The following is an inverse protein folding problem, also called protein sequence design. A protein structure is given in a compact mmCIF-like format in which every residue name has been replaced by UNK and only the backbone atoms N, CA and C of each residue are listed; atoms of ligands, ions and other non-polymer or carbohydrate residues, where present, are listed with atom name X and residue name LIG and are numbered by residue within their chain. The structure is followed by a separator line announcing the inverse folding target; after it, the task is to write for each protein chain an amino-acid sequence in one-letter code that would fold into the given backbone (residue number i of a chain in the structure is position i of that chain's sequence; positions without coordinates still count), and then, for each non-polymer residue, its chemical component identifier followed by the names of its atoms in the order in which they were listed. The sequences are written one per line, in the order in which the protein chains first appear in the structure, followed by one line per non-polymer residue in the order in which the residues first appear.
data_IF_069784694634
#
_entry.id   IF_069784694634
#
_cell.length_a   1.000
_cell.length_b   1.000
_cell.length_c   1.000
_cell.angle_alpha   90.00
_cell.angle_beta   90.00
_cell.angle_gamma   90.00
#
_symmetry.space_group_name_H-M   'P 1'
#
loop_
_entity.id
_entity.type
_entity.pdbx_description
1 polymer ?
#
# COMPACT_ATOMS: atom_id res chain seq x y z
N UNK A 1 -7.60 -6.72 23.90
CA UNK A 1 -6.35 -5.98 24.17
C UNK A 1 -5.73 -5.74 23.05
N UNK A 2 -6.36 -4.38 22.28
CA UNK A 2 -4.83 -4.16 21.18
C UNK A 2 -3.26 -4.39 22.21
N UNK A 3 -2.39 -3.98 21.22
CA UNK A 3 -1.09 -3.81 21.66
C UNK A 3 -0.48 -2.39 21.97
N UNK A 4 0.13 -2.30 22.95
CA UNK A 4 0.20 -1.11 23.24
C UNK A 4 1.58 -0.18 22.68
N UNK A 5 2.02 1.01 22.85
CA UNK A 5 3.49 1.71 22.34
C UNK A 5 4.70 1.01 23.07
N UNK A 6 4.43 0.84 24.45
CA UNK A 6 5.06 0.04 25.18
C UNK A 6 5.81 -1.41 24.63
N UNK A 7 4.27 -2.13 24.76
CA UNK A 7 4.91 -3.57 23.85
C UNK A 7 5.64 -3.36 22.62
N UNK A 8 5.31 -2.56 21.72
CA UNK A 8 5.93 -2.19 19.97
C UNK A 8 7.09 -2.04 20.68
N UNK A 9 7.75 -0.86 21.24
CA UNK A 9 9.02 -0.63 21.65
C UNK A 9 9.87 -1.39 22.23
N UNK A 10 9.46 -2.22 23.42
CA UNK A 10 10.38 -3.52 23.43
C UNK A 10 10.33 -4.50 22.95
N UNK A 11 9.43 -4.81 21.98
CA UNK A 11 9.49 -5.73 20.62
C UNK A 11 10.70 -5.33 20.05
N UNK A 12 10.76 -4.30 19.63
CA UNK A 12 11.38 -3.34 18.15
C UNK A 12 13.26 -3.25 19.10
N UNK A 13 13.04 -3.05 20.54
CA UNK A 13 14.76 -3.05 21.12
C UNK A 13 14.71 -4.64 20.96
N UNK A 14 14.09 -5.13 21.57
CA UNK A 14 14.33 -6.90 21.96
C UNK A 14 15.41 -7.83 20.62
N UNK A 15 14.95 -6.81 19.30
CA UNK A 15 15.57 -7.48 17.92
C UNK A 15 16.57 -7.21 17.54
N UNK A 16 17.25 -8.60 17.47
CA UNK A 16 18.97 -9.01 17.73
C UNK A 16 19.30 -8.46 16.10
N UNK A 17 17.96 -7.78 15.01
CA UNK A 17 18.40 -7.18 13.64
C UNK A 17 18.87 -5.44 13.76
N UNK A 18 18.27 -5.15 14.62
CA UNK A 18 18.24 -3.50 15.16
C UNK A 18 19.36 -3.08 14.93
N UNK A 19 19.91 -2.41 13.75
CA UNK A 19 20.96 -1.00 14.19
C UNK A 19 20.76 -0.15 14.75
N UNK A 20 19.70 0.44 14.53
CA UNK A 20 19.34 2.18 15.08
C UNK A 20 18.03 1.91 15.58
N UNK A 21 17.42 3.06 15.95
CA UNK A 21 15.83 3.31 15.55
C UNK A 21 15.76 4.97 15.68
N UNK A 22 14.64 5.82 15.64
CA UNK A 22 13.89 6.78 16.15
C UNK A 22 12.68 6.68 16.77
N UNK A 23 12.16 7.54 17.29
CA UNK A 23 10.61 7.88 17.60
C UNK A 23 9.80 9.01 16.90
N UNK A 24 9.52 8.90 16.33
CA UNK A 24 8.54 9.87 15.76
C UNK A 24 7.14 10.19 16.27
N UNK A 25 7.45 11.46 16.58
CA UNK A 25 6.21 11.82 17.60
C UNK A 25 5.39 13.02 16.67
N UNK A 26 3.87 12.87 16.66
CA UNK A 26 3.48 13.94 16.12
C UNK A 26 2.10 14.57 17.27
N UNK A 27 2.45 15.80 17.23
CA UNK A 27 1.58 16.67 17.86
C UNK A 27 0.46 17.63 17.01
N UNK A 28 -0.71 17.36 16.84
CA UNK A 28 -1.88 18.41 16.13
C UNK A 28 -2.84 18.42 16.88
N UNK A 29 -3.61 19.30 16.45
CA UNK A 29 -5.16 20.17 17.01
C UNK A 29 -5.82 19.97 15.60
N UNK A 30 -7.29 19.90 15.39
CA UNK A 30 -7.91 20.59 15.00
C UNK A 30 -8.01 22.22 14.71
N UNK A 31 -8.44 22.74 13.42
CA UNK A 31 -8.63 23.95 13.34
C UNK A 31 -9.47 25.15 14.54
N UNK A 32 -10.56 24.10 15.13
CA UNK A 32 -11.35 24.23 16.21
C UNK A 32 -10.13 25.42 17.29
N UNK A 33 -11.19 26.60 17.69
CA UNK A 33 -10.32 27.41 18.66
C UNK A 33 -10.05 28.67 18.23
N UNK A 34 -9.27 29.14 18.65
CA UNK A 34 -8.36 30.07 18.67
C UNK A 34 -7.03 29.25 17.96
N UNK A 35 -6.37 29.70 17.31
CA UNK A 35 -4.60 29.37 17.03
C UNK A 35 -3.59 29.60 17.49
N UNK A 36 -3.61 30.85 18.79
CA UNK A 36 -3.42 30.80 20.32
C UNK A 36 -3.45 29.69 21.16
N UNK A 37 -4.75 29.52 21.40
CA UNK A 37 -5.17 28.56 22.50
C UNK A 37 -4.42 27.00 21.68
N UNK A 38 -4.51 26.66 20.43
CA UNK A 38 -3.85 25.65 19.74
C UNK A 38 -2.46 25.11 20.60
N UNK A 39 -1.68 26.41 20.16
CA UNK A 39 -0.64 26.47 20.26
C UNK A 39 -0.09 26.32 21.67
N UNK A 40 -0.81 26.86 22.87
CA UNK A 40 -0.43 26.61 24.04
C UNK A 40 -1.06 24.94 24.31
N UNK A 41 -2.37 24.44 23.73
CA UNK A 41 -2.69 23.36 23.59
C UNK A 41 -1.40 22.22 23.30
N UNK A 42 -0.59 22.51 22.03
CA UNK A 42 0.29 22.14 21.67
C UNK A 42 1.31 21.94 22.77
N UNK A 43 1.98 22.87 23.74
CA UNK A 43 2.86 23.10 24.45
C UNK A 43 2.59 22.31 25.82
N UNK A 44 1.60 22.07 26.25
CA UNK A 44 1.24 21.19 27.15
C UNK A 44 1.35 19.72 26.85
N UNK A 45 0.60 19.36 25.87
CA UNK A 45 0.84 18.14 25.39
C UNK A 45 1.99 17.48 25.16
N UNK A 46 3.14 18.38 24.77
CA UNK A 46 4.62 18.05 24.34
C UNK A 46 5.30 18.01 25.52
N UNK A 47 4.99 18.70 26.65
CA UNK A 47 5.00 18.34 28.05
C UNK A 47 5.20 17.02 28.58
N UNK A 48 3.21 16.72 28.54
CA UNK A 48 2.70 15.32 29.00
C UNK A 48 3.66 14.42 27.98
N UNK A 49 3.64 14.46 26.71
CA UNK A 49 4.08 13.26 25.37
C UNK A 49 5.81 12.94 26.16
N UNK A 50 6.68 14.36 26.32
CA UNK A 50 7.80 14.06 26.87
C UNK A 50 8.27 13.14 27.99
N UNK A 51 7.29 13.52 29.21
CA UNK A 51 7.25 12.96 30.18
C UNK A 51 6.70 11.65 30.66
N UNK A 52 5.67 11.14 29.63
CA UNK A 52 5.54 9.65 29.13
C UNK A 52 6.65 9.40 28.65
N UNK A 53 7.35 9.54 27.50
CA UNK A 53 8.32 8.85 26.78
C UNK A 53 9.54 8.75 27.68
N UNK A 54 9.70 9.69 28.33
CA UNK A 54 11.06 9.60 29.52
C UNK A 54 10.42 8.27 31.06
N UNK A 55 9.32 8.44 31.39
CA UNK A 55 8.75 6.94 32.03
C UNK A 55 8.95 5.68 31.52
N UNK A 56 8.74 5.27 30.49
CA UNK A 56 8.69 4.43 29.73
C UNK A 56 10.27 4.16 29.12
N UNK A 57 10.89 5.09 29.26
CA UNK A 57 12.78 4.62 29.15
C UNK A 57 12.88 4.79 27.96
N UNK A 58 12.62 5.76 27.18
CA UNK A 58 13.03 6.18 25.75
C UNK A 58 14.03 7.52 26.13
N UNK A 59 14.74 7.35 25.23
CA UNK A 59 15.79 8.43 25.33
C UNK A 59 15.27 9.45 24.15
N UNK A 60 15.08 10.67 24.80
CA UNK A 60 14.54 11.91 24.28
C UNK A 60 15.08 12.49 22.91
N UNK A 61 16.64 11.60 23.22
CA UNK A 61 17.64 11.94 21.29
C UNK A 61 17.39 11.20 20.65
N UNK A 62 16.57 9.78 20.65
CA UNK A 62 16.10 9.33 19.85
C UNK A 62 14.52 10.06 19.19
N UNK A 63 13.86 10.66 19.83
CA UNK A 63 13.02 11.26 19.95
C UNK A 63 12.99 12.59 18.64
N UNK A 64 11.93 12.16 17.53
CA UNK A 64 11.79 13.29 16.56
C UNK A 64 10.34 13.90 16.59
N UNK A 65 10.18 14.94 17.07
CA UNK A 65 8.57 15.62 16.97
C UNK A 65 8.26 16.86 16.47
N UNK A 66 7.07 16.32 15.57
CA UNK A 66 6.52 17.23 14.44
C UNK A 66 5.48 17.79 15.22
N UNK A 67 5.32 18.90 15.71
CA UNK A 67 4.47 19.72 16.43
C UNK A 67 3.64 20.85 15.52
N UNK A 68 2.57 20.43 15.20
CA UNK A 68 1.46 21.30 14.56
C UNK A 68 0.33 22.03 15.12
N UNK A 69 0.29 22.97 14.88
CA UNK A 69 -0.55 24.06 15.88
C UNK A 69 -1.72 23.48 15.26
N UNK A 70 -1.99 23.59 13.83
CA UNK A 70 -3.45 22.96 13.14
C UNK A 70 -2.64 21.93 12.02
N UNK A 71 -3.39 21.05 11.69
CA UNK A 71 -3.25 19.65 10.93
C UNK A 71 -3.70 20.29 9.71
N UNK A 72 -3.75 21.18 8.95
CA UNK A 72 -4.71 21.33 7.72
C UNK A 72 -4.64 20.55 6.43
N UNK A 73 -3.37 19.69 6.47
CA UNK A 73 -2.93 18.88 5.07
C UNK A 73 -4.24 17.49 5.57
N UNK A 74 -4.15 16.72 6.72
CA UNK A 74 -5.06 16.04 7.52
C UNK A 74 -6.27 16.11 7.51
N UNK A 75 -6.87 17.25 7.59
CA UNK A 75 -8.13 17.65 7.69
C UNK A 75 -8.76 17.72 6.08
N UNK A 76 -7.36 18.30 5.18
CA UNK A 76 -7.96 17.89 3.31
C UNK A 76 -8.26 16.65 3.27
N UNK A 77 -7.34 15.70 3.71
CA UNK A 77 -7.81 14.50 3.62
C UNK A 77 -8.33 13.88 4.03
N UNK A 78 -9.00 13.71 5.41
CA UNK A 78 -9.99 13.10 5.81
C UNK A 78 -11.24 13.69 5.21
N UNK A 79 -11.16 15.04 5.19
CA UNK A 79 -12.57 15.70 4.67
C UNK A 79 -12.74 14.53 2.78
N UNK A 80 -11.57 14.34 2.11
CA UNK A 80 -11.85 14.03 0.31
C UNK A 80 -11.86 12.24 1.16
N UNK A 81 -11.80 11.66 1.98
CA UNK A 81 -12.46 10.91 2.28
C UNK A 81 -13.49 10.40 2.90
N UNK A 82 -14.45 11.08 3.61
CA UNK A 82 -15.76 11.17 3.99
C UNK A 82 -16.51 11.17 2.77
N UNK A 83 -17.87 11.20 3.11
CA UNK A 83 -19.30 10.95 2.15
C UNK A 83 -19.97 12.27 2.50
N UNK A 84 -19.19 13.09 2.99
CA UNK A 84 -19.77 14.86 2.83
C UNK A 84 -20.05 15.53 1.73
N UNK A 85 -21.31 15.96 1.29
CA UNK A 85 -21.93 16.27 -0.10
C UNK A 85 -21.22 16.86 -0.79
N UNK A 86 -20.29 18.13 -0.32
CA UNK A 86 -19.51 18.80 -1.17
C UNK A 86 -17.86 18.59 -0.44
N UNK A 87 -17.89 17.49 -0.14
CA UNK A 87 -16.18 16.85 0.36
C UNK A 87 -15.01 17.38 -0.45
N UNK A 88 -15.04 16.94 -2.10
CA UNK A 88 -14.14 17.72 -3.01
C UNK A 88 -13.87 18.90 -2.84
N UNK A 89 -14.70 20.23 -3.04
CA UNK A 89 -14.68 20.99 -2.66
C UNK A 89 -13.96 21.40 -1.35
N UNK A 90 -14.63 20.98 -0.29
CA UNK A 90 -14.26 21.57 1.08
C UNK A 90 -12.42 21.25 1.13
N UNK A 91 -12.03 19.92 0.69
CA UNK A 91 -10.68 19.40 0.70
C UNK A 91 -9.87 20.26 -0.48
N UNK A 92 -10.25 20.47 -1.62
CA UNK A 92 -9.86 21.82 -2.45
C UNK A 92 -9.69 23.15 -1.85
N UNK A 93 -10.31 23.73 -0.90
CA UNK A 93 -10.25 24.88 -0.11
C UNK A 93 -9.10 24.42 0.53
N UNK A 94 -9.25 23.85 1.63
CA UNK A 94 -8.41 23.07 2.83
C UNK A 94 -7.09 23.26 1.72
N UNK A 95 -6.64 22.33 0.79
CA UNK A 95 -5.75 22.34 0.23
C UNK A 95 -5.39 23.43 -0.64
N UNK A 96 -5.84 24.60 -0.66
CA UNK A 96 -5.25 25.48 -0.98
C UNK A 96 -5.32 26.80 0.29
N UNK A 97 -4.92 26.29 0.92
CA UNK A 97 -4.58 27.13 2.70
C UNK A 97 -2.78 27.58 2.32
N UNK A 98 -2.81 28.87 2.55
CA UNK A 98 -1.40 28.72 2.11
C UNK A 98 -0.71 29.69 3.54
N UNK A 99 -1.00 28.74 4.80
CA UNK A 99 -0.35 29.38 6.27
C UNK A 99 -0.49 30.23 6.42
N UNK A 100 -1.77 31.36 6.08
CA UNK A 100 -2.17 32.86 5.63
C UNK A 100 -2.59 32.85 7.79
N UNK A 101 -3.60 34.01 8.22
CA UNK A 101 -4.53 33.68 9.48
C UNK A 101 -5.42 32.42 9.13
N UNK A 102 -5.09 32.00 10.27
CA UNK A 102 -5.54 30.10 10.44
C UNK A 102 -7.20 30.49 10.89
N UNK A 103 -6.87 31.29 11.86
CA UNK A 103 -9.00 31.95 12.53
C UNK A 103 -9.95 32.38 11.23
N UNK A 104 -9.36 33.21 10.90
CA UNK A 104 -10.01 34.03 9.39
C UNK A 104 -10.04 32.95 8.77
N UNK A 105 -8.79 31.99 8.35
CA UNK A 105 -9.58 30.96 7.35
C UNK A 105 -10.01 30.01 7.99
N UNK A 106 -10.63 29.48 9.15
CA UNK A 106 -11.18 28.99 9.54
C UNK A 106 -12.68 29.36 9.73
N UNK A 107 -12.98 30.26 9.96
CA UNK A 107 -14.63 31.17 9.95
C UNK A 107 -14.86 31.19 8.52
N UNK A 108 -14.14 31.59 7.49
CA UNK A 108 -14.13 31.46 6.11
C UNK A 108 -14.71 30.19 5.83
N UNK A 109 -14.31 29.35 5.98
CA UNK A 109 -14.61 27.91 6.03
C UNK A 109 -15.57 26.98 6.23
N UNK A 110 -16.03 27.93 7.77
CA UNK A 110 -17.22 27.45 8.29
C UNK A 110 -18.27 27.75 7.79
N UNK A 111 -18.06 29.43 7.39
CA UNK A 111 -19.23 30.26 6.36
C UNK A 111 -19.30 29.71 5.47
N UNK A 112 -18.56 28.77 4.54
CA UNK A 112 -18.49 28.56 2.91
C UNK A 112 -19.22 27.58 2.70
N UNK A 113 -19.09 26.23 4.21
CA UNK A 113 -19.84 25.00 3.76
C UNK A 113 -20.40 24.47 4.87
N UNK A 114 -21.72 25.96 5.97
CA UNK A 114 -22.24 26.06 6.95
C UNK A 114 -22.88 24.64 6.99
N UNK A 115 -23.68 23.79 6.17
CA UNK A 115 -24.63 22.71 6.35
C UNK A 115 -23.60 21.43 6.46
N UNK A 116 -22.72 21.28 6.27
CA UNK A 116 -21.78 19.51 6.47
C UNK A 116 -20.21 20.12 7.94
N UNK A 117 -20.43 21.86 7.84
CA UNK A 117 -19.53 22.10 9.30
C UNK A 117 -19.67 21.60 10.30
N UNK A 118 -20.66 21.11 10.60
CA UNK A 118 -21.57 20.45 11.70
C UNK A 118 -20.92 18.86 11.89
N UNK A 119 -21.24 18.47 10.84
CA UNK A 119 -20.28 17.23 10.22
C UNK A 119 -18.83 17.35 10.61
N UNK A 120 -18.24 17.84 10.03
CA UNK A 120 -16.77 18.65 10.43
C UNK A 120 -16.08 18.36 11.53
N UNK A 121 -16.61 19.04 12.57
CA UNK A 121 -16.27 19.65 13.80
C UNK A 121 -16.41 18.19 14.23
N UNK A 122 -18.02 17.06 14.34
CA UNK A 122 -18.06 16.67 15.40
C UNK A 122 -17.65 15.18 15.08
N UNK A 123 -17.35 14.69 13.63
CA UNK A 123 -16.67 13.40 13.13
C UNK A 123 -15.25 13.45 12.82
N UNK A 124 -14.35 14.69 11.68
CA UNK A 124 -13.39 14.83 11.27
C UNK A 124 -12.18 15.53 12.28
N UNK A 125 -12.71 16.62 12.75
CA UNK A 125 -12.28 17.20 14.25
C UNK A 125 -11.72 16.58 14.74
N UNK A 126 -12.03 15.30 15.81
CA UNK A 126 -11.66 14.81 16.76
C UNK A 126 -10.71 13.96 16.31
N UNK A 127 -10.35 13.31 15.09
CA UNK A 127 -9.23 12.69 14.30
C UNK A 127 -8.08 13.60 14.33
N UNK A 128 -8.22 15.15 14.13
CA UNK A 128 -6.96 16.02 14.27
C UNK A 128 -6.50 16.27 15.59
N UNK A 129 -7.29 15.63 16.71
CA UNK A 129 -6.46 16.18 18.25
C UNK A 129 -5.61 14.82 18.49
N UNK A 130 -5.06 15.04 18.27
CA UNK A 130 -3.98 13.57 18.28
C UNK A 130 -2.63 13.99 18.70
N UNK A 131 -1.72 13.07 19.67
CA UNK A 131 -0.53 13.17 19.88
C UNK A 131 -0.28 11.27 19.50
N UNK A 132 0.48 11.42 18.04
CA UNK A 132 1.12 10.11 17.76
C UNK A 132 2.41 9.64 17.90
N UNK A 133 2.65 8.58 18.56
CA UNK A 133 4.10 8.17 18.56
C UNK A 133 4.29 7.16 17.75
N UNK A 134 5.60 6.64 17.54
CA UNK A 134 5.79 5.85 16.23
C UNK A 134 6.93 5.75 16.55
N UNK A 135 7.59 4.22 16.51
CA UNK A 135 9.14 3.89 16.29
C UNK A 135 9.34 3.41 15.24
N UNK A 136 10.54 4.06 14.41
CA UNK A 136 10.76 3.71 13.45
C UNK A 136 12.37 2.93 13.44
N UNK A 137 12.48 1.92 13.69
CA UNK A 137 13.43 0.59 13.55
C UNK A 137 14.21 1.46 11.99
N UNK A 138 15.81 1.44 12.15
CA UNK A 138 16.73 1.26 11.35
C UNK A 138 17.54 -0.15 11.21
N UNK A 139 17.61 -1.29 10.68
CA UNK A 139 18.38 -2.15 10.25
C UNK A 139 19.28 -2.68 10.26
N UNK A 140 20.00 -3.50 9.58
CA UNK A 140 21.20 -3.89 8.65
C UNK A 140 20.65 -3.82 7.18
N UNK A 141 21.44 -2.97 6.66
CA UNK A 141 20.74 -2.92 5.33
C UNK A 141 20.70 -4.33 4.38
N UNK A 142 19.84 -5.16 4.51
CA UNK A 142 18.79 -6.17 3.80
C UNK A 142 17.65 -6.18 4.21
N UNK A 143 16.66 -5.65 5.10
CA UNK A 143 15.55 -5.83 5.63
C UNK A 143 14.85 -4.69 5.71
N UNK A 144 14.01 -4.43 4.96
CA UNK A 144 12.48 -3.27 4.41
C UNK A 144 12.20 -3.19 5.68
N UNK A 145 11.71 -1.99 6.27
CA UNK A 145 11.12 -1.29 7.66
C UNK A 145 9.98 -1.69 8.01
N UNK A 146 9.35 -1.89 9.19
CA UNK A 146 8.85 -1.89 9.99
C UNK A 146 8.25 -0.39 10.47
N UNK A 147 6.76 0.07 10.38
CA UNK A 147 6.33 1.02 11.18
C UNK A 147 5.48 0.56 12.04
N UNK A 148 5.13 1.06 13.58
CA UNK A 148 4.49 0.79 14.03
C UNK A 148 3.42 1.81 14.56
N UNK A 149 2.04 1.76 14.63
CA UNK A 149 1.25 3.14 15.10
C UNK A 149 0.43 3.17 15.95
N UNK A 150 0.76 4.16 17.16
CA UNK A 150 -0.30 4.41 17.90
C UNK A 150 -0.93 6.01 17.86
N UNK A 151 -2.01 5.46 17.94
CA UNK A 151 -2.77 6.80 17.83
C UNK A 151 -3.55 6.94 19.47
N UNK A 152 -3.35 7.94 20.25
CA UNK A 152 -3.71 8.24 21.25
C UNK A 152 -4.82 9.54 21.03
N UNK A 153 -6.21 9.08 21.15
CA UNK A 153 -7.44 9.79 20.63
C UNK A 153 -7.97 10.93 22.28
N UNK A 154 -7.68 11.08 23.23
CA UNK A 154 -7.57 11.61 24.30
C UNK A 154 -6.53 11.88 25.54
N UNK A 155 -5.89 12.65 24.73
CA UNK A 155 -4.73 13.08 26.13
C UNK A 155 -4.96 13.83 27.62
N UNK A 156 -6.24 13.85 27.99
CA UNK A 156 -6.18 14.57 29.06
C UNK A 156 -6.07 13.16 30.19
N UNK A 157 -6.40 12.15 29.46
CA UNK A 157 -5.84 10.85 30.47
C UNK A 157 -5.25 9.66 29.35
N UNK A 158 -4.15 9.55 29.38
CA UNK A 158 -2.81 8.45 29.07
C UNK A 158 -3.16 7.20 29.37
N UNK A 159 -3.92 7.00 30.12
CA UNK A 159 -4.62 5.68 30.46
C UNK A 159 -6.27 5.44 29.51
N UNK A 160 -6.43 6.32 29.03
CA UNK A 160 -7.66 5.81 28.02
C UNK A 160 -7.60 5.17 26.93
N UNK A 161 -8.52 3.71 27.29
CA UNK A 161 -8.28 2.42 26.21
C UNK A 161 -8.05 2.34 24.78
N UNK A 162 -8.33 3.49 24.38
CA UNK A 162 -8.63 3.66 23.22
C UNK A 162 -7.24 4.22 21.86
N UNK A 163 -6.43 3.49 22.13
CA UNK A 163 -4.75 3.11 21.09
C UNK A 163 -5.23 2.60 20.30
N UNK A 164 -5.67 2.64 18.83
CA UNK A 164 -5.42 1.70 17.56
C UNK A 164 -4.02 1.63 17.60
N UNK A 165 -3.73 0.43 17.43
CA UNK A 165 -2.74 -0.31 17.23
C UNK A 165 -2.70 -0.71 15.88
N UNK A 166 -2.10 0.18 14.85
CA UNK A 166 -1.92 -0.35 13.53
C UNK A 166 -0.60 -1.12 13.03
N UNK A 167 -0.48 -1.93 13.51
CA UNK A 167 0.09 -3.00 13.60
C UNK A 167 0.69 -3.59 11.90
N UNK A 168 2.39 -3.00 11.70
CA UNK A 168 2.97 -3.50 10.62
C UNK A 168 4.28 -3.80 11.09
N UNK A 169 3.50 -5.66 10.55
CA UNK A 169 4.33 -6.35 11.09
C UNK A 169 5.76 -7.11 10.68
N UNK A 170 6.87 -6.92 11.52
CA UNK A 170 8.21 -6.86 11.01
C UNK A 170 8.03 -8.42 10.31
N UNK A 171 7.36 -9.27 10.97
CA UNK A 171 7.51 -10.82 10.21
C UNK A 171 7.04 -11.32 8.77
N UNK A 172 6.37 -10.36 8.73
CA UNK A 172 6.13 -10.88 6.88
C UNK A 172 6.73 -10.00 6.02
N UNK A 173 7.34 -9.20 5.77
CA UNK A 173 8.42 -8.93 4.93
C UNK A 173 9.87 -10.18 5.05
N UNK A 174 10.22 -10.42 5.34
CA UNK A 174 11.22 -11.47 6.14
C UNK A 174 10.91 -12.84 5.38
N UNK A 175 9.68 -12.90 5.87
CA UNK A 175 8.52 -14.18 5.33
C UNK A 175 8.40 -14.13 4.08
N UNK A 176 7.52 -12.71 3.21
CA UNK A 176 7.78 -12.42 2.14
C UNK A 176 9.00 -12.68 1.41
N UNK A 177 10.21 -11.86 1.44
CA UNK A 177 11.34 -12.38 0.80
C UNK A 177 11.96 -13.83 0.61
N UNK A 178 11.80 -14.09 1.75
CA UNK A 178 11.94 -15.90 2.09
C UNK A 178 11.27 -17.08 1.24
N UNK A 179 9.54 -16.33 1.09
CA UNK A 179 8.54 -17.46 0.62
C UNK A 179 9.18 -17.36 -1.18
N UNK A 180 9.47 -15.55 -1.34
CA UNK A 180 9.69 -15.25 -2.89
C UNK A 180 11.21 -15.96 -3.34
N UNK A 181 12.15 -16.35 -2.29
CA UNK A 181 13.55 -16.94 -2.90
C UNK A 181 13.20 -18.38 -2.96
N UNK A 182 12.96 -19.01 -2.62
CA UNK A 182 11.56 -20.40 -1.83
C UNK A 182 11.07 -20.71 -3.16
N UNK A 183 9.89 -20.04 -3.51
CA UNK A 183 9.53 -19.71 -4.58
C UNK A 183 9.81 -20.01 -6.20
N UNK A 184 11.09 -18.75 -6.23
CA UNK A 184 12.01 -18.51 -7.65
C UNK A 184 12.59 -19.65 -7.27
N UNK A 185 13.09 -20.55 -6.16
CA UNK A 185 13.80 -21.68 -6.23
C UNK A 185 13.30 -22.56 -6.79
N UNK A 186 11.71 -22.87 -6.30
CA UNK A 186 11.28 -24.01 -6.25
C UNK A 186 10.79 -23.87 -8.00
N UNK A 187 10.39 -22.71 -8.81
CA UNK A 187 10.18 -22.55 -9.62
C UNK A 187 11.09 -23.43 -10.57
N UNK A 188 12.34 -22.89 -10.45
CA UNK A 188 13.91 -22.77 -11.15
C UNK A 188 13.68 -24.46 -11.41
N UNK A 189 13.23 -25.13 -9.96
CA UNK A 189 13.82 -26.60 -9.85
C UNK A 189 12.23 -27.33 -10.83
N UNK A 190 11.37 -26.83 -11.31
CA UNK A 190 10.20 -27.37 -12.19
C UNK A 190 9.39 -27.68 -10.57
N UNK A 191 9.43 -27.56 -9.38
CA UNK A 191 8.53 -28.11 -8.48
C UNK A 191 7.42 -26.51 -8.52
N UNK A 192 6.05 -26.49 -9.82
CA UNK A 192 5.22 -25.42 -9.43
C UNK A 192 4.47 -25.50 -8.72
N UNK A 193 3.85 -26.75 -7.86
CA UNK A 193 3.10 -27.48 -7.09
C UNK A 193 3.99 -26.88 -5.57
N UNK A 194 4.90 -26.79 -4.76
CA UNK A 194 5.51 -26.19 -4.35
C UNK A 194 6.35 -24.62 -4.34
N UNK A 195 6.24 -23.95 -5.34
CA UNK A 195 6.30 -22.92 -6.22
C UNK A 195 5.27 -21.85 -5.37
N UNK A 196 3.94 -22.70 -5.94
CA UNK A 196 2.47 -21.96 -5.87
C UNK A 196 2.24 -21.94 -4.33
N UNK A 197 2.52 -23.10 -3.39
CA UNK A 197 2.34 -22.92 -2.07
C UNK A 197 3.54 -21.94 -1.11
N UNK A 198 4.50 -21.38 -1.53
CA UNK A 198 5.44 -20.41 -1.02
C UNK A 198 4.44 -19.04 -1.52
N UNK A 199 4.18 -19.43 -3.02
CA UNK A 199 3.47 -17.63 -3.29
C UNK A 199 2.01 -17.71 -2.43
N UNK A 200 1.35 -18.80 -1.99
CA UNK A 200 -0.10 -18.46 -1.09
C UNK A 200 0.35 -18.05 -0.01
N UNK A 201 1.88 -17.86 0.68
CA UNK A 201 2.02 -17.18 1.76
C UNK A 201 2.79 -15.77 1.77
N UNK A 202 2.91 -15.34 0.61
CA UNK A 202 3.07 -13.52 0.14
C UNK A 202 1.18 -13.14 0.29
N UNK A 203 1.25 -12.00 1.20
CA UNK A 203 0.51 -11.17 1.39
C UNK A 203 0.61 -10.10 0.11
N UNK A 204 -0.78 -9.76 -1.16
CA UNK A 204 -0.59 -9.11 -2.19
C UNK A 204 -0.12 -7.71 -1.48
N UNK A 205 -0.84 -7.15 -0.77
CA UNK A 205 -0.93 -5.78 -0.19
C UNK A 205 0.84 -4.90 0.40
N UNK A 206 1.61 -5.99 0.66
CA UNK A 206 3.15 -5.89 1.21
C UNK A 206 4.11 -6.58 0.10
N UNK A 207 3.46 -6.63 -0.75
CA UNK A 207 4.45 -7.50 -1.63
C UNK A 207 4.68 -6.19 -3.17
N UNK A 208 5.82 -5.85 -3.27
CA UNK A 208 6.51 -5.41 -4.75
C UNK A 208 5.91 -5.45 -5.96
N UNK A 209 5.79 -5.01 -6.92
CA UNK A 209 5.38 -5.27 -7.97
C UNK A 209 5.89 -6.66 -8.74
N UNK A 210 7.72 -6.71 -8.48
CA UNK A 210 8.31 -7.74 -9.22
C UNK A 210 8.02 -9.55 -8.04
N UNK A 211 7.81 -9.28 -6.46
CA UNK A 211 7.24 -10.21 -5.85
C UNK A 211 6.20 -10.57 -6.08
N UNK A 212 5.19 -9.80 -6.68
CA UNK A 212 3.80 -10.01 -7.13
C UNK A 212 3.94 -10.43 -8.61
N UNK A 213 4.74 -10.64 -9.56
CA UNK A 213 4.88 -11.05 -10.90
C UNK A 213 5.15 -12.24 -10.54
N UNK A 214 6.50 -12.30 -9.76
CA UNK A 214 6.46 -13.97 -9.16
C UNK A 214 5.39 -14.77 -8.81
N UNK A 215 5.04 -14.16 -7.60
CA UNK A 215 3.64 -15.11 -7.31
C UNK A 215 2.58 -15.52 -8.53
N UNK A 216 2.02 -14.12 -9.45
CA UNK A 216 1.35 -14.33 -10.54
C UNK A 216 1.74 -15.81 -11.17
N UNK A 217 2.93 -15.87 -11.95
CA UNK A 217 4.02 -16.62 -12.58
C UNK A 217 3.83 -18.05 -12.10
N UNK A 218 3.91 -18.29 -10.46
CA UNK A 218 3.56 -19.61 -9.90
C UNK A 218 2.48 -20.11 -10.21
N UNK A 219 1.01 -19.01 -10.06
CA UNK A 219 0.21 -19.59 -10.19
C UNK A 219 -0.33 -19.95 -11.08
N UNK A 220 -0.20 -19.71 -12.22
CA UNK A 220 0.18 -19.50 -14.11
C UNK A 220 0.21 -20.99 -13.90
N UNK A 221 1.58 -21.55 -13.12
CA UNK A 221 2.49 -22.82 -13.63
C UNK A 221 1.03 -24.08 -12.66
N UNK A 222 0.57 -23.93 -12.39
CA UNK A 222 -0.65 -24.78 -11.63
C UNK A 222 -2.17 -24.60 -11.62
N UNK A 223 -2.46 -23.54 -12.75
CA UNK A 223 -3.45 -23.32 -13.28
C UNK A 223 -4.67 -22.74 -12.69
N UNK A 224 -4.08 -21.66 -11.58
CA UNK A 224 -4.81 -21.04 -11.11
C UNK A 224 -4.82 -19.56 -11.98
N UNK A 225 -4.98 -19.86 -12.65
CA UNK A 225 -5.38 -18.42 -13.76
C UNK A 225 -5.72 -17.21 -13.35
N UNK A 226 -7.02 -17.47 -12.62
CA UNK A 226 -8.36 -15.86 -12.51
C UNK A 226 -7.47 -15.27 -11.16
N UNK A 227 -6.66 -15.82 -10.38
CA UNK A 227 -5.87 -15.50 -9.11
C UNK A 227 -4.61 -14.53 -9.58
N UNK A 228 -3.65 -15.41 -10.73
CA UNK A 228 -2.35 -15.26 -11.79
C UNK A 228 -2.79 -13.65 -12.16
N UNK A 229 -4.07 -13.54 -13.09
CA UNK A 229 -5.13 -12.26 -13.59
C UNK A 229 -5.21 -11.00 -12.69
N UNK A 230 -6.03 -11.30 -11.33
CA UNK A 230 -6.32 -10.13 -10.44
C UNK A 230 -4.82 -9.74 -10.46
N UNK A 231 -3.40 -10.58 -9.96
CA UNK A 231 -2.43 -10.06 -9.30
C UNK A 231 -2.27 -8.98 -10.52
N UNK A 232 -1.98 -9.75 -11.82
CA UNK A 232 -1.14 -9.44 -13.00
C UNK A 232 -2.00 -7.69 -13.39
N UNK A 233 -3.31 -7.92 -13.18
CA UNK A 233 -3.76 -6.67 -13.90
C UNK A 233 -3.92 -5.26 -12.99
N UNK A 234 -3.36 -5.46 -11.85
CA UNK A 234 -3.09 -4.17 -10.72
C UNK A 234 -1.75 -3.70 -10.48
N UNK A 235 -0.76 -4.74 -11.40
CA UNK A 235 0.44 -4.49 -11.56
C UNK A 235 0.54 -3.28 -12.88
N UNK A 236 1.85 -2.70 -12.30
CA UNK A 236 2.31 -1.16 -13.28
C UNK A 236 3.48 -1.55 -13.88
N UNK A 237 4.09 -2.28 -13.84
CA UNK A 237 5.39 -2.66 -14.58
C UNK A 237 4.85 -3.11 -15.76
N UNK A 238 5.98 -2.33 -16.97
CA UNK A 238 5.73 -2.23 -18.73
C UNK A 238 5.83 -3.55 -18.71
N UNK A 239 6.73 -4.38 -18.16
CA UNK A 239 7.08 -5.72 -18.38
C UNK A 239 6.26 -6.67 -18.16
N UNK A 240 5.33 -6.48 -17.20
CA UNK A 240 4.10 -7.37 -16.62
C UNK A 240 3.07 -8.05 -17.91
N UNK A 241 2.93 -6.65 -19.11
CA UNK A 241 1.92 -7.24 -19.62
C UNK A 241 1.81 -8.05 -20.46
N UNK A 242 2.67 -9.12 -20.63
CA UNK A 242 3.07 -10.60 -21.30
C UNK A 242 2.72 -11.55 -20.47
N UNK A 243 2.79 -11.20 -19.32
CA UNK A 243 2.83 -12.30 -17.84
C UNK A 243 0.76 -12.40 -18.05
N UNK A 244 0.14 -10.90 -18.11
CA UNK A 244 -1.25 -10.86 -18.11
C UNK A 244 -2.07 -11.17 -19.07
N UNK A 245 -1.06 -11.14 -20.63
CA UNK A 245 -2.04 -11.28 -21.62
C UNK A 245 -1.98 -13.44 -21.83
N UNK A 246 -0.81 -13.67 -21.10
CA UNK A 246 -0.72 -15.22 -20.63
C UNK A 246 -1.84 -15.56 -19.67
N UNK A 247 -1.60 -14.62 -19.06
CA UNK A 247 -2.71 -15.44 -18.06
C UNK A 247 -4.64 -15.09 -18.46
N UNK A 248 -5.02 -14.22 -19.09
CA UNK A 248 -5.88 -14.06 -19.89
C UNK A 248 -5.62 -15.29 -20.87
N UNK A 249 -5.09 -15.79 -21.76
CA UNK A 249 -5.38 -16.43 -22.57
C UNK A 249 -5.30 -18.40 -22.14
N UNK A 250 -4.62 -17.93 -20.57
CA UNK A 250 -4.72 -19.99 -20.13
C UNK A 250 -6.28 -19.71 -19.42
N UNK A 251 -6.85 -18.57 -18.98
CA UNK A 251 -7.74 -18.56 -18.47
C UNK A 251 -9.07 -18.91 -19.38
N UNK A 252 -9.14 -18.60 -20.72
CA UNK A 252 -10.15 -18.77 -21.63
C UNK A 252 -10.66 -17.53 -22.31
N UNK A 253 -10.13 -15.91 -21.67
CA UNK A 253 -10.59 -15.20 -22.00
C UNK A 253 -9.95 -14.11 -23.22
N UNK A 254 -10.18 -14.89 -24.42
CA UNK A 254 -9.21 -14.85 -25.56
C UNK A 254 -9.41 -13.70 -25.75
N UNK A 255 -10.28 -12.67 -25.98
CA UNK A 255 -10.12 -11.21 -26.79
C UNK A 255 -9.42 -10.25 -25.39
N UNK A 256 -9.46 -10.24 -24.40
CA UNK A 256 -8.52 -9.72 -23.35
C UNK A 256 -6.87 -10.14 -23.78
N UNK A 257 -6.49 -11.29 -23.86
CA UNK A 257 -5.64 -12.00 -24.22
C UNK A 257 -4.66 -11.47 -25.59
N UNK A 258 -5.87 -10.99 -26.58
CA UNK A 258 -5.24 -11.10 -27.90
C UNK A 258 -4.65 -9.61 -27.76
N UNK A 259 -5.99 -8.51 -27.10
CA UNK A 259 -5.46 -6.80 -27.10
C UNK A 259 -4.40 -6.63 -26.11
N UNK A 260 -3.68 -7.62 -25.09
CA UNK A 260 -2.97 -7.69 -23.95
C UNK A 260 -1.64 -7.71 -24.86
N UNK A 261 -1.73 -9.00 -25.62
CA UNK A 261 -0.52 -9.30 -26.36
C UNK A 261 -0.10 -8.23 -27.85
N UNK A 262 -0.71 -7.25 -27.86
CA UNK A 262 -0.48 -6.04 -29.06
C UNK A 262 1.16 -5.72 -28.82
N UNK A 263 1.83 -5.67 -29.72
CA UNK A 263 3.09 -5.43 -29.92
C UNK A 263 3.93 -6.71 -29.74
N UNK A 264 3.34 -7.97 -29.37
CA UNK A 264 4.15 -8.94 -29.32
C UNK A 264 4.31 -9.89 -30.65
N UNK A 265 4.74 -10.74 -30.98
CA UNK A 265 5.18 -11.23 -31.93
C UNK A 265 5.64 -12.65 -31.54
N UNK A 266 4.73 -13.80 -30.92
CA UNK A 266 5.03 -15.25 -30.71
C UNK A 266 4.16 -16.17 -31.09
N UNK A 267 4.13 -17.67 -30.66
CA UNK A 267 3.59 -18.44 -31.16
C UNK A 267 2.04 -18.33 -30.21
N UNK A 268 2.32 -17.45 -28.31
CA UNK A 268 1.00 -17.13 -27.97
C UNK A 268 0.42 -16.12 -28.68
N UNK A 269 0.86 -15.62 -28.99
CA UNK A 269 -0.34 -14.69 -30.11
C UNK A 269 -1.06 -14.83 -31.01
N UNK A 270 -0.62 -16.05 -31.61
CA UNK A 270 -0.64 -16.85 -32.74
C UNK A 270 -2.42 -17.61 -31.91
N UNK A 271 -1.80 -18.23 -30.83
CA UNK A 271 -2.80 -19.25 -30.07
C UNK A 271 -3.84 -18.25 -29.85
N UNK A 272 -3.62 -16.97 -29.11
CA UNK A 272 -5.06 -16.39 -29.08
C UNK A 272 -5.97 -15.88 -30.30
N UNK A 273 -5.23 -15.77 -31.59
CA UNK A 273 -5.96 -15.43 -32.40
C UNK A 273 -6.87 -16.68 -32.94
N UNK A 274 -5.66 -17.42 -33.10
CA UNK A 274 -6.16 -19.36 -33.85
C UNK A 274 -7.69 -19.02 -32.70
N UNK A 275 -8.08 -18.97 -31.34
CA UNK A 275 -8.69 -19.49 -30.39
C UNK A 275 -10.49 -18.56 -30.48
N UNK A 276 -10.10 -16.73 -31.36
CA UNK A 276 -11.19 -16.23 -31.78
C UNK A 276 -11.76 -16.91 -33.08
N UNK A 277 -10.84 -17.42 -33.91
CA UNK A 277 -11.29 -18.04 -34.99
C UNK A 277 -10.75 -16.59 -35.98
N UNK A 278 -9.52 -16.12 -36.08
CA UNK A 278 -8.67 -15.25 -36.54
C UNK A 278 -7.60 -15.70 -37.07
N UNK A 279 -8.06 -17.06 -38.12
CA UNK A 279 -6.62 -18.06 -38.57
C UNK A 279 -5.70 -16.83 -39.93
N UNK A 280 -6.42 -16.95 -39.87
CA UNK A 280 -5.27 -15.69 -41.09
C UNK A 280 -4.35 -14.94 -40.44
N UNK A 281 -4.93 -14.43 -39.49
CA UNK A 281 -3.97 -13.07 -38.87
C UNK A 281 -3.22 -13.93 -37.84
N UNK A 282 -3.90 -15.47 -37.20
CA UNK A 282 -2.94 -16.26 -36.75
C UNK A 282 -1.41 -16.48 -37.87
N UNK A 283 -1.86 -16.53 -38.93
CA UNK A 283 -1.19 -17.46 -39.72
C UNK A 283 0.18 -16.29 -40.36
N UNK A 284 -0.22 -15.44 -40.30
CA UNK A 284 0.54 -14.26 -40.29
C UNK A 284 1.43 -13.93 -39.20
N UNK A 285 1.31 -13.99 -37.80
CA UNK A 285 2.22 -13.87 -36.82
C UNK A 285 2.93 -15.25 -37.30
N UNK A 286 2.73 -16.41 -37.09
CA UNK A 286 3.68 -17.67 -37.39
C UNK A 286 4.42 -17.73 -38.63
N UNK A 287 4.21 -17.05 -39.76
CA UNK A 287 5.07 -17.11 -41.30
C UNK A 287 6.42 -16.24 -40.95
N UNK A 288 6.31 -15.12 -39.93
CA UNK A 288 7.33 -14.06 -39.79
C UNK A 288 8.17 -14.76 -38.39
N UNK A 289 7.75 -15.72 -37.78
CA UNK A 289 8.64 -16.61 -36.38
C UNK A 289 9.80 -17.26 -37.24
N UNK A 290 10.91 -17.22 -36.56
CA UNK A 290 12.17 -18.24 -37.09
C UNK A 290 11.69 -19.51 -37.38
N UNK A 291 12.60 -20.41 -38.02
CA UNK A 291 12.52 -21.55 -38.06
C UNK A 291 13.18 -22.41 -37.01
N UNK A 292 12.37 -22.99 -36.45
CA UNK A 292 12.58 -24.08 -35.07
C UNK A 292 11.99 -23.51 -33.77
N UNK A 293 11.24 -22.23 -33.96
CA UNK A 293 10.31 -21.58 -32.96
C UNK A 293 9.52 -23.29 -32.52
N UNK A 294 9.19 -22.97 -31.51
CA UNK A 294 8.62 -23.90 -30.47
C UNK A 294 7.25 -23.88 -30.68
N UNK A 295 6.87 -25.20 -31.43
CA UNK A 295 5.11 -25.17 -31.93
C UNK A 295 4.88 -24.35 -32.87
N UNK A 296 5.22 -23.73 -33.67
CA UNK A 296 5.05 -23.45 -35.02
C UNK A 296 4.46 -24.11 -35.81
N UNK A 297 5.28 -25.31 -36.23
CA UNK A 297 5.07 -26.13 -37.41
C UNK A 297 3.84 -26.68 -36.93
N UNK A 298 3.21 -27.24 -35.49
CA UNK A 298 2.38 -28.07 -35.39
C UNK A 298 0.81 -26.81 -35.01
N UNK A 299 1.39 -25.68 -35.01
CA UNK A 299 0.39 -24.49 -35.38
C UNK A 299 -0.30 -24.66 -36.51
N UNK A 300 1.21 -24.02 -37.62
CA UNK A 300 0.58 -24.06 -39.03
C UNK A 300 -0.10 -25.23 -39.84
N UNK A 301 -0.16 -26.19 -39.28
CA UNK A 301 -0.59 -27.54 -39.67
C UNK A 301 -1.88 -27.94 -39.16
N UNK A 302 -2.17 -26.95 -38.05
CA UNK A 302 -3.80 -26.47 -37.10
C UNK A 302 -4.72 -25.33 -38.52
N UNK A 303 -3.74 -24.60 -38.85
CA UNK A 303 -4.19 -23.28 -39.24
C UNK A 303 -4.78 -24.28 -40.90
N UNK A 304 -4.05 -24.75 -41.54
CA UNK A 304 -3.80 -25.40 -42.60
C UNK A 304 -5.41 -26.50 -42.93
N UNK A 305 -5.54 -27.18 -41.69
CA UNK A 305 -6.84 -28.02 -41.88
C UNK A 305 -7.95 -27.29 -41.28
N UNK A 306 -8.32 -25.77 -41.22
CA UNK A 306 -9.61 -24.88 -40.92
C UNK A 306 -9.86 -24.55 -41.75
#
# INVERSE_FOLDING_TARGET
MGETFVDSYNKVLNDPLLKDYVVEVLIANSPEGTYELNKQLNFERRVAVTKYLEEIGVPLEKCNFDVRVEDWDQLANLIAASDLKNAAKMAEMVKGYDGGDSDSFEQKFSATFLSEYSSVRRELYPELRRAFIKIIPEYEEDVAVSCHYCIASDISNPDSEAMESRLFTKYQVRDILNFNNNLVNAYGAADYKKAAAYADQIPYDYANEFVRSNKALAYLRVGRYAEARAILERNTIEDVQYNYALACLLEGDYQTANKAFEGYVDTNVAVAKMALGQYPQAESVLIILPDGTNNKKELLEIIGSK
#
